data_IF_632208584822
#
_entry.id   IF_632208584822
#
_cell.length_a   1.000
_cell.length_b   1.000
_cell.length_c   1.000
_cell.angle_alpha   90.00
_cell.angle_beta   90.00
_cell.angle_gamma   90.00
#
_symmetry.space_group_name_H-M   'P 1'
#
loop_
_entity.id
_entity.type
_entity.pdbx_description
1 polymer ?
#
# COMPACT_ATOMS: atom_id res chain seq x y z
N UNK A 1 -17.00 47.42 -27.32
CA UNK A 1 -17.43 46.62 -28.25
C UNK A 1 -16.78 45.36 -28.48
N UNK A 2 -15.41 45.15 -28.42
CA UNK A 2 -14.65 43.70 -28.57
C UNK A 2 -14.68 42.99 -27.68
N UNK A 3 -14.73 43.07 -26.02
CA UNK A 3 -14.97 42.26 -25.05
C UNK A 3 -16.28 41.72 -25.21
N UNK A 4 -17.53 42.13 -26.07
CA UNK A 4 -19.10 41.57 -25.68
C UNK A 4 -18.99 40.37 -26.94
N UNK A 5 -18.09 40.22 -28.00
CA UNK A 5 -17.45 39.51 -29.13
C UNK A 5 -17.26 37.94 -28.55
N UNK A 6 -15.94 38.65 -27.88
CA UNK A 6 -15.44 37.15 -27.01
C UNK A 6 -16.41 36.78 -26.21
N UNK A 7 -17.03 36.74 -25.48
CA UNK A 7 -17.74 36.23 -24.52
C UNK A 7 -19.01 34.92 -25.30
N UNK A 8 -19.30 35.82 -26.52
CA UNK A 8 -20.58 35.15 -27.74
C UNK A 8 -19.44 33.97 -28.22
N UNK A 9 -18.41 33.78 -28.15
CA UNK A 9 -17.90 32.71 -29.27
C UNK A 9 -17.30 31.55 -28.49
N UNK A 10 -17.25 32.12 -26.95
CA UNK A 10 -16.64 30.81 -25.76
C UNK A 10 -17.71 30.17 -25.97
N UNK A 11 -19.13 30.63 -26.17
CA UNK A 11 -20.82 30.09 -25.69
C UNK A 11 -21.18 29.10 -26.64
N UNK A 12 -20.74 29.15 -27.74
CA UNK A 12 -21.43 28.67 -29.23
C UNK A 12 -20.65 26.98 -29.56
N UNK A 13 -19.60 26.76 -28.80
CA UNK A 13 -19.12 25.55 -29.31
C UNK A 13 -19.38 24.27 -28.24
N UNK A 14 -20.14 24.47 -27.17
CA UNK A 14 -20.37 23.41 -26.49
C UNK A 14 -22.30 23.21 -26.61
N UNK A 15 -22.57 22.13 -27.20
CA UNK A 15 -23.87 21.54 -27.63
C UNK A 15 -24.20 21.01 -26.35
N UNK A 16 -24.77 22.29 -24.97
CA UNK A 16 -24.66 21.28 -23.80
C UNK A 16 -26.28 20.55 -23.96
N UNK A 17 -26.88 19.59 -23.69
CA UNK A 17 -28.17 19.14 -23.41
C UNK A 17 -28.66 19.82 -22.00
N UNK A 18 -29.70 20.86 -22.61
CA UNK A 18 -30.26 21.32 -21.39
C UNK A 18 -31.58 20.72 -20.78
N UNK A 19 -31.48 19.81 -19.90
CA UNK A 19 -32.31 19.40 -18.38
C UNK A 19 -33.52 20.36 -18.58
N UNK A 20 -34.46 20.64 -19.25
CA UNK A 20 -35.44 21.34 -19.28
C UNK A 20 -36.52 20.93 -17.89
N UNK A 21 -36.46 19.69 -17.57
CA UNK A 21 -37.42 19.24 -16.67
C UNK A 21 -36.82 19.07 -15.18
N UNK A 22 -35.53 19.13 -15.19
CA UNK A 22 -35.09 18.57 -13.95
C UNK A 22 -34.57 17.56 -13.43
N UNK A 23 -35.37 16.70 -14.20
CA UNK A 23 -34.75 15.17 -13.95
C UNK A 23 -33.73 14.56 -14.18
N UNK A 24 -32.60 14.84 -14.95
CA UNK A 24 -31.50 14.23 -14.78
C UNK A 24 -30.76 14.29 -13.20
N UNK A 25 -30.44 13.43 -12.70
CA UNK A 25 -29.39 13.30 -11.66
C UNK A 25 -28.17 12.25 -12.00
N UNK A 26 -26.78 13.22 -11.93
CA UNK A 26 -25.54 13.13 -12.70
C UNK A 26 -25.34 11.75 -11.28
N UNK A 27 -24.85 10.47 -12.01
CA UNK A 27 -24.68 9.34 -11.31
C UNK A 27 -23.10 9.44 -10.51
N UNK A 28 -22.11 9.91 -11.16
CA UNK A 28 -21.06 10.62 -11.38
C UNK A 28 -20.41 11.71 -10.35
N UNK A 29 -21.55 12.61 -10.52
CA UNK A 29 -21.30 14.02 -9.65
C UNK A 29 -22.84 14.71 -9.18
N UNK A 30 -23.42 14.26 -7.86
CA UNK A 30 -24.17 14.66 -7.78
C UNK A 30 -24.22 16.36 -7.95
N UNK A 31 -26.26 16.67 -8.77
CA UNK A 31 -25.89 18.06 -8.49
C UNK A 31 -25.97 18.70 -7.47
N UNK A 32 -24.98 19.89 -7.57
CA UNK A 32 -24.70 20.88 -6.51
C UNK A 32 -23.21 20.00 -5.34
N UNK A 33 -23.07 18.85 -5.76
CA UNK A 33 -21.95 18.13 -4.97
C UNK A 33 -20.29 19.16 -4.85
N UNK A 34 -20.34 19.99 -4.12
CA UNK A 34 -18.86 20.78 -3.60
C UNK A 34 -18.01 19.96 -2.93
N UNK A 35 -18.45 18.56 -2.57
CA UNK A 35 -17.42 17.95 -1.50
C UNK A 35 -17.32 16.22 -2.25
N UNK A 36 -15.79 16.77 -3.15
CA UNK A 36 -14.69 16.08 -3.54
C UNK A 36 -14.61 14.68 -2.98
N UNK A 37 -14.93 14.58 -1.71
CA UNK A 37 -14.62 13.33 -1.28
C UNK A 37 -14.57 11.53 -2.27
N UNK A 38 -15.86 11.47 -2.75
CA UNK A 38 -15.93 10.13 -3.85
C UNK A 38 -14.02 10.37 -4.45
N UNK A 39 -14.13 11.76 -4.47
CA UNK A 39 -12.83 11.76 -5.70
C UNK A 39 -11.67 11.31 -4.85
N UNK A 40 -11.14 11.27 -3.92
CA UNK A 40 -10.18 11.04 -3.16
C UNK A 40 -10.36 9.64 -3.05
N UNK A 41 -11.52 8.87 -2.88
CA UNK A 41 -11.64 7.71 -2.39
C UNK A 41 -11.42 6.91 -3.66
N UNK A 42 -11.27 7.49 -4.46
CA UNK A 42 -10.84 6.84 -6.23
C UNK A 42 -9.59 7.06 -6.42
N UNK A 43 -8.82 8.40 -6.02
CA UNK A 43 -7.09 8.52 -5.86
C UNK A 43 -6.65 7.51 -5.12
N UNK A 44 -7.31 7.33 -4.11
CA UNK A 44 -6.86 6.06 -3.09
C UNK A 44 -6.60 4.94 -3.56
N UNK A 45 -8.02 4.49 -4.17
CA UNK A 45 -8.08 3.09 -4.60
C UNK A 45 -7.21 3.27 -6.22
N UNK A 46 -6.86 4.03 -6.57
CA UNK A 46 -5.79 4.22 -8.15
C UNK A 46 -4.02 3.95 -7.59
N UNK A 47 -4.10 4.98 -6.45
CA UNK A 47 -2.82 4.62 -5.99
C UNK A 47 -2.50 3.15 -5.11
N UNK A 48 -3.48 2.66 -4.74
CA UNK A 48 -3.42 1.32 -3.75
C UNK A 48 -3.21 0.35 -5.04
N UNK A 49 -3.71 0.34 -6.59
CA UNK A 49 -3.41 -0.55 -7.32
C UNK A 49 -1.83 -0.43 -8.35
N UNK A 50 -0.78 1.17 -7.41
CA UNK A 50 0.63 0.75 -8.19
C UNK A 50 0.24 2.24 -9.08
N UNK A 51 -0.76 2.75 -9.18
CA UNK A 51 -0.46 4.20 -10.22
C UNK A 51 0.48 5.26 -9.79
N UNK A 52 1.16 5.75 -10.21
CA UNK A 52 1.83 7.06 -9.68
C UNK A 52 0.67 7.93 -9.59
N UNK A 53 1.26 9.16 -8.86
CA UNK A 53 0.77 10.98 -8.67
C UNK A 53 1.01 11.34 -9.85
N UNK A 54 1.33 11.54 -10.67
CA UNK A 54 1.10 11.91 -12.40
C UNK A 54 0.32 11.01 -13.70
N UNK A 55 0.41 10.20 -13.00
CA UNK A 55 -0.76 8.94 -13.94
C UNK A 55 -1.77 8.80 -13.43
N UNK A 56 -2.34 8.97 -12.30
CA UNK A 56 -3.91 9.86 -11.01
C UNK A 56 -3.89 10.97 -12.00
N UNK A 57 -3.42 11.72 -11.54
CA UNK A 57 -3.14 13.53 -12.12
C UNK A 57 -3.78 13.01 -13.24
N UNK A 58 -2.97 12.54 -14.70
CA UNK A 58 -3.92 12.37 -16.14
C UNK A 58 -4.88 11.76 -16.28
N UNK A 59 -5.04 10.70 -15.41
CA UNK A 59 -6.39 10.00 -15.55
C UNK A 59 -7.70 10.85 -14.79
N UNK A 60 -7.56 11.77 -13.74
CA UNK A 60 -8.25 12.71 -13.45
C UNK A 60 -8.64 13.91 -14.31
N UNK A 61 -7.98 14.16 -14.94
CA UNK A 61 -8.00 15.03 -16.17
C UNK A 61 -8.97 14.24 -17.00
N UNK A 62 -8.32 13.15 -17.46
CA UNK A 62 -9.41 12.73 -19.10
C UNK A 62 -10.87 12.14 -19.06
N UNK A 63 -10.74 11.63 -17.56
CA UNK A 63 -11.97 10.92 -17.23
C UNK A 63 -12.91 11.72 -16.42
N UNK A 64 -12.74 12.65 -15.38
CA UNK A 64 -13.27 13.81 -15.14
C UNK A 64 -13.24 15.49 -15.60
N UNK A 65 -12.11 15.06 -16.04
CA UNK A 65 -11.84 16.55 -16.74
C UNK A 65 -11.71 17.50 -15.05
N UNK A 66 -10.92 16.81 -14.29
CA UNK A 66 -10.37 17.70 -12.98
C UNK A 66 -8.96 18.07 -12.96
N UNK A 67 -8.38 18.95 -12.89
CA UNK A 67 -7.33 19.56 -12.82
C UNK A 67 -6.77 18.81 -11.41
N UNK A 68 -6.08 18.03 -11.27
CA UNK A 68 -5.28 17.77 -9.86
C UNK A 68 -3.78 17.63 -9.85
N UNK A 69 -3.26 18.44 -9.34
CA UNK A 69 -1.46 18.51 -8.82
C UNK A 69 -0.82 17.31 -8.84
N UNK A 70 -0.18 16.99 -8.82
CA UNK A 70 0.92 15.61 -8.58
C UNK A 70 1.24 15.66 -6.73
N UNK A 71 1.04 17.22 -6.49
CA UNK A 71 0.98 17.27 -5.01
C UNK A 71 -0.18 17.47 -4.07
N UNK A 72 -1.03 17.94 -4.63
CA UNK A 72 -2.29 17.70 -4.25
C UNK A 72 -2.75 16.16 -3.82
N UNK A 73 -2.55 14.99 -5.23
CA UNK A 73 -2.43 13.96 -5.09
C UNK A 73 -1.77 13.17 -3.95
N UNK A 74 -1.14 14.12 -3.70
CA UNK A 74 0.42 13.20 -2.52
C UNK A 74 -0.41 13.67 -1.26
N UNK A 75 -0.93 15.02 -0.78
CA UNK A 75 -1.41 15.21 0.20
C UNK A 75 -2.96 14.24 0.32
N UNK A 76 -3.49 14.22 -0.34
CA UNK A 76 -4.77 12.68 -0.39
C UNK A 76 -4.18 11.66 -0.05
N UNK A 77 -3.31 10.79 -0.43
CA UNK A 77 -2.45 9.89 -0.24
C UNK A 77 -1.93 9.94 1.26
N UNK A 78 -1.33 10.80 1.83
CA UNK A 78 -0.93 10.83 2.68
C UNK A 78 -2.07 10.76 4.29
N UNK A 79 -2.80 10.58 3.71
CA UNK A 79 -4.54 10.50 4.11
C UNK A 79 -4.05 9.23 5.25
N UNK A 80 -3.99 8.56 3.98
CA UNK A 80 -3.70 6.80 4.44
C UNK A 80 -2.74 6.16 5.21
N UNK A 81 -1.94 6.92 6.06
CA UNK A 81 -0.81 6.91 6.78
C UNK A 81 -1.29 6.66 8.45
N UNK A 82 -2.58 7.48 8.57
CA UNK A 82 -2.98 7.52 9.63
C UNK A 82 -3.84 5.59 10.22
N UNK A 83 -4.38 5.82 9.13
CA UNK A 83 -5.08 4.28 8.91
C UNK A 83 -4.37 2.93 9.05
N UNK A 84 -3.21 3.27 7.95
CA UNK A 84 -2.76 2.05 7.63
C UNK A 84 -1.34 1.61 8.97
N UNK A 85 -1.69 2.82 9.83
CA UNK A 85 -0.78 2.43 11.40
C UNK A 85 -1.67 2.26 12.05
N UNK A 86 -2.60 2.85 12.54
CA UNK A 86 -3.76 1.97 13.45
C UNK A 86 -3.96 0.21 12.85
N UNK A 87 -4.07 -0.25 11.62
CA UNK A 87 -3.94 -1.44 11.16
C UNK A 87 -2.63 -2.02 11.38
N UNK A 88 -1.57 -1.55 11.22
CA UNK A 88 -0.33 -2.21 11.90
C UNK A 88 0.07 -2.43 13.63
N UNK A 89 -0.54 -1.41 14.02
CA UNK A 89 -0.95 -1.73 15.50
C UNK A 89 -1.84 -2.45 16.15
N UNK A 90 -2.94 -3.01 14.98
CA UNK A 90 -3.76 -3.74 15.68
C UNK A 90 -3.35 -4.90 16.55
N UNK A 91 -4.48 -5.15 17.49
CA UNK A 91 -3.82 -6.39 18.05
C UNK A 91 -4.06 -7.88 17.32
N UNK A 92 -3.42 -8.28 17.89
CA UNK A 92 -3.44 -9.97 16.84
C UNK A 92 -3.86 -11.16 17.70
N UNK A 93 -4.04 -12.44 16.85
CA UNK A 93 -4.33 -13.86 17.63
C UNK A 93 -3.53 -13.72 18.54
N UNK A 94 -3.48 -14.64 19.51
CA UNK A 94 -2.51 -15.16 20.67
C UNK A 94 -2.09 -16.37 20.05
N UNK A 95 -2.29 -17.55 19.02
CA UNK A 95 -1.74 -18.38 18.91
C UNK A 95 -1.69 -18.49 17.08
N UNK A 96 -0.58 -18.62 16.59
CA UNK A 96 -0.61 -18.91 15.15
C UNK A 96 0.20 -20.24 15.11
N UNK A 97 -0.74 -21.39 14.38
CA UNK A 97 0.19 -22.65 13.47
C UNK A 97 1.33 -22.30 13.03
N UNK A 98 1.57 -21.37 11.62
CA UNK A 98 2.63 -20.66 10.85
C UNK A 98 2.92 -19.25 11.22
N UNK A 99 4.07 -18.87 10.44
CA UNK A 99 3.82 -17.43 10.86
C UNK A 99 5.45 -17.23 9.20
N UNK A 100 5.17 -17.14 8.56
CA UNK A 100 6.15 -16.97 7.38
C UNK A 100 6.75 -15.37 7.41
N UNK A 101 7.95 -15.25 7.77
CA UNK A 101 8.39 -13.65 7.47
C UNK A 101 9.51 -14.02 6.11
N UNK A 102 9.31 -13.14 5.46
CA UNK A 102 10.05 -12.35 4.19
C UNK A 102 10.65 -11.20 4.22
N UNK A 103 11.36 -11.15 3.93
CA UNK A 103 12.00 -9.14 2.99
C UNK A 103 11.93 -9.39 1.72
N UNK A 104 11.20 -8.61 1.11
CA UNK A 104 11.01 -7.81 -0.49
C UNK A 104 12.15 -6.30 -0.60
N UNK A 105 12.98 -6.64 -1.53
CA UNK A 105 14.01 -5.33 -1.84
C UNK A 105 13.93 -4.77 -2.79
N UNK A 106 13.89 -3.34 -2.77
CA UNK A 106 13.20 -2.32 -3.84
C UNK A 106 14.56 -0.97 -3.47
N UNK A 107 14.46 -0.37 -4.46
CA UNK A 107 15.42 0.77 -5.14
C UNK A 107 14.57 1.37 -4.76
N UNK A 108 14.77 2.84 -3.71
CA UNK A 108 13.83 4.07 -3.79
C UNK A 108 14.97 5.37 -4.00
N UNK A 109 14.34 6.61 -4.86
CA UNK A 109 14.96 7.26 -4.90
C UNK A 109 15.07 8.45 -3.80
N UNK A 110 15.90 8.44 -3.00
CA UNK A 110 16.09 9.70 -1.90
C UNK A 110 17.08 10.92 -1.74
N UNK A 111 17.02 11.80 -1.21
CA UNK A 111 18.00 12.85 -1.72
C UNK A 111 18.65 12.45 -2.66
N UNK A 112 18.33 12.64 -3.91
CA UNK A 112 18.70 12.05 -5.49
C UNK A 112 19.93 10.75 -5.20
N UNK A 113 19.62 10.13 -4.84
CA UNK A 113 20.54 8.77 -4.81
C UNK A 113 19.49 8.14 -4.97
N UNK A 114 20.22 6.52 -5.16
CA UNK A 114 19.24 5.20 -4.86
C UNK A 114 19.92 4.34 -4.29
N UNK A 115 19.00 4.64 -3.31
CA UNK A 115 18.87 3.26 -1.70
C UNK A 115 18.39 2.40 -1.72
N UNK A 116 19.24 1.27 -1.50
CA UNK A 116 18.38 0.08 -1.36
C UNK A 116 17.48 0.30 0.28
N UNK A 117 15.87 -0.39 0.35
CA UNK A 117 15.70 -0.62 1.23
C UNK A 117 14.51 -2.40 1.16
N UNK A 118 14.27 -2.68 2.24
CA UNK A 118 13.72 -3.75 2.31
C UNK A 118 11.97 -3.39 2.90
N UNK A 119 11.36 -3.59 1.80
CA UNK A 119 10.17 -4.33 3.31
C UNK A 119 10.06 -5.82 3.63
N UNK A 120 9.65 -5.86 4.92
CA UNK A 120 9.50 -7.10 5.86
C UNK A 120 8.22 -7.14 6.18
N UNK A 121 7.75 -8.40 5.52
CA UNK A 121 6.74 -8.52 6.03
C UNK A 121 6.40 -10.17 6.75
N UNK A 122 5.15 -9.86 7.43
CA UNK A 122 5.04 -11.19 8.33
C UNK A 122 3.88 -11.96 8.15
N UNK A 123 3.60 -13.01 7.34
CA UNK A 123 2.20 -14.08 7.31
C UNK A 123 2.24 -14.90 8.26
N UNK A 124 1.09 -14.64 8.88
CA UNK A 124 -0.01 -15.80 9.97
C UNK A 124 -0.61 -16.64 9.25
N UNK A 125 -0.91 -17.79 9.77
CA UNK A 125 -1.71 -18.68 9.41
C UNK A 125 -2.29 -18.97 11.25
N UNK A 126 -3.50 -19.00 11.21
CA UNK A 126 -4.41 -19.27 12.33
C UNK A 126 -4.57 -20.60 12.77
N UNK A 127 -4.80 -20.90 13.57
CA UNK A 127 -5.23 -22.59 14.06
C UNK A 127 -6.36 -22.78 13.15
N UNK A 128 -7.63 -21.91 12.69
CA UNK A 128 -8.52 -22.35 11.92
C UNK A 128 -8.07 -22.41 9.96
N UNK A 129 -6.84 -22.01 9.98
CA UNK A 129 -6.46 -22.45 8.72
C UNK A 129 -6.28 -21.32 7.84
N UNK A 130 -7.18 -19.81 8.16
CA UNK A 130 -6.97 -18.15 7.31
C UNK A 130 -5.81 -18.18 7.47
N UNK A 131 -5.29 -17.35 6.56
CA UNK A 131 -4.22 -16.49 6.38
C UNK A 131 -4.82 -14.97 6.90
N UNK A 132 -3.81 -14.28 7.57
CA UNK A 132 -3.37 -12.66 7.77
C UNK A 132 -1.89 -12.01 7.53
N UNK A 133 -2.11 -10.78 6.99
CA UNK A 133 -0.95 -10.05 7.01
C UNK A 133 -0.76 -9.67 8.48
N UNK A 134 0.45 -10.05 9.34
CA UNK A 134 0.46 -9.70 10.72
C UNK A 134 0.96 -7.97 10.62
N UNK A 135 1.87 -7.77 9.80
CA UNK A 135 2.72 -6.33 9.50
C UNK A 135 3.20 -6.37 8.21
N UNK A 136 3.84 -4.88 8.04
CA UNK A 136 4.95 -4.37 7.12
C UNK A 136 5.84 -3.76 7.59
N UNK A 137 6.99 -4.07 7.43
CA UNK A 137 8.16 -2.71 7.83
C UNK A 137 9.23 -2.61 7.08
N UNK A 138 9.36 -1.15 6.96
CA UNK A 138 10.41 -0.41 5.79
C UNK A 138 11.69 -0.06 7.10
N UNK A 139 12.74 -1.22 5.99
CA UNK A 139 13.74 -1.20 6.58
C UNK A 139 15.21 -0.77 5.56
N UNK A 140 16.08 -0.19 6.03
CA UNK A 140 17.17 -0.14 5.09
C UNK A 140 18.02 -1.24 4.91
N UNK A 141 18.64 -2.24 6.09
CA UNK A 141 19.19 -3.58 5.72
C UNK A 141 18.63 -4.66 6.77
N UNK A 142 18.47 -5.88 5.66
CA UNK A 142 18.08 -7.02 6.61
C UNK A 142 19.17 -7.52 7.89
N UNK A 143 18.65 -7.57 8.73
CA UNK A 143 19.53 -8.06 10.06
C UNK A 143 18.89 -8.71 10.88
N UNK A 144 19.26 -9.92 11.56
CA UNK A 144 18.77 -10.40 12.82
C UNK A 144 18.28 -9.46 13.97
N UNK A 145 19.09 -8.10 13.91
CA UNK A 145 18.50 -7.92 15.02
C UNK A 145 16.91 -6.72 14.98
N UNK A 146 16.86 -6.14 13.43
CA UNK A 146 16.16 -5.50 12.95
C UNK A 146 15.00 -6.52 12.68
N UNK A 147 15.10 -8.02 12.64
CA UNK A 147 13.85 -9.14 12.66
C UNK A 147 13.70 -9.52 14.28
N UNK A 148 14.19 -8.82 15.32
CA UNK A 148 14.34 -8.82 16.45
C UNK A 148 13.14 -7.96 17.13
N UNK A 149 13.92 -7.01 16.54
CA UNK A 149 12.67 -6.04 16.74
C UNK A 149 11.00 -6.31 16.19
N UNK A 150 10.84 -6.45 14.98
CA UNK A 150 9.83 -6.88 14.58
C UNK A 150 9.04 -7.88 15.76
N UNK A 151 10.00 -9.38 15.40
CA UNK A 151 8.89 -10.12 16.83
C UNK A 151 8.57 -9.62 18.04
N UNK A 152 9.28 -8.97 18.48
CA UNK A 152 9.19 -7.92 19.70
C UNK A 152 7.61 -7.20 19.55
N UNK A 153 8.02 -6.76 18.33
CA UNK A 153 6.49 -5.46 17.98
C UNK A 153 5.56 -7.06 17.94
N UNK A 154 5.19 -8.26 17.61
CA UNK A 154 4.33 -8.74 16.96
C UNK A 154 4.02 -9.46 18.25
N UNK A 155 5.17 -9.93 19.00
CA UNK A 155 4.48 -10.07 20.86
C UNK A 155 3.42 -9.07 21.28
N UNK A 156 4.17 -7.60 21.42
CA UNK A 156 3.61 -6.87 21.85
C UNK A 156 1.81 -6.57 21.44
N UNK A 157 1.85 -7.27 20.51
CA UNK A 157 0.53 -6.68 19.64
C UNK A 157 -0.55 -8.26 20.44
N UNK A 158 0.22 -8.98 21.11
CA UNK A 158 -0.41 -10.32 22.09
C UNK A 158 -0.14 -11.40 21.30
N UNK A 159 0.50 -11.57 20.64
CA UNK A 159 1.09 -12.78 19.95
C UNK A 159 1.42 -13.49 21.34
N UNK A 160 1.34 -14.95 22.04
CA UNK A 160 1.80 -15.43 23.63
C UNK A 160 2.55 -16.52 22.62
N UNK A 161 2.49 -17.25 20.79
CA UNK A 161 2.73 -18.34 20.95
C UNK A 161 2.60 -18.37 18.97
N UNK A 162 3.64 -19.18 18.75
CA UNK A 162 3.70 -19.54 17.05
C UNK A 162 4.49 -20.73 17.10
N UNK A 163 3.54 -21.91 16.27
CA UNK A 163 4.32 -23.19 16.67
C UNK A 163 5.43 -23.48 15.48
N UNK A 164 5.26 -22.89 14.57
CA UNK A 164 6.16 -22.90 13.21
C UNK A 164 6.77 -21.72 12.96
N UNK A 165 7.92 -21.06 12.60
CA UNK A 165 8.20 -19.95 12.02
C UNK A 165 8.99 -20.27 10.86
N UNK A 166 8.56 -20.08 9.16
CA UNK A 166 9.08 -20.18 8.14
C UNK A 166 10.06 -18.69 7.62
N UNK A 167 11.45 -19.67 7.47
CA UNK A 167 12.13 -17.55 6.70
C UNK A 167 12.97 -18.53 6.42
N UNK A 168 13.68 -17.44 5.91
CA UNK A 168 15.18 -17.75 4.92
C UNK A 168 16.23 -17.96 5.63
N UNK A 169 17.30 -18.30 5.12
CA UNK A 169 18.89 -18.46 5.69
C UNK A 169 19.74 -17.77 6.61
N UNK A 170 19.21 -16.33 6.61
CA UNK A 170 19.70 -15.23 7.31
C UNK A 170 20.52 -16.04 8.87
N UNK A 171 21.85 -15.39 8.60
CA UNK A 171 22.23 -16.17 9.48
C UNK A 171 21.64 -15.10 11.37
N UNK A 172 21.71 -15.84 12.03
CA UNK A 172 21.36 -15.04 13.45
C UNK A 172 19.65 -15.34 13.85
N UNK A 173 18.60 -15.41 12.86
CA UNK A 173 17.65 -15.26 12.36
C UNK A 173 16.91 -16.22 13.68
N UNK A 174 17.23 -17.16 13.80
CA UNK A 174 17.00 -18.58 14.29
C UNK A 174 17.06 -18.13 16.04
N UNK A 175 18.28 -17.78 16.70
CA UNK A 175 18.33 -16.93 17.49
C UNK A 175 17.65 -15.80 18.19
N UNK A 176 17.00 -15.16 17.57
CA UNK A 176 16.13 -13.71 17.37
C UNK A 176 14.73 -14.57 17.43
N UNK A 177 14.77 -15.27 16.73
CA UNK A 177 13.06 -16.41 17.12
C UNK A 177 13.05 -17.19 18.53
N UNK A 178 13.99 -17.49 18.90
CA UNK A 178 13.81 -18.13 19.95
C UNK A 178 14.37 -17.37 20.96
N UNK A 179 14.65 -16.06 21.18
CA UNK A 179 14.83 -15.13 21.90
C UNK A 179 13.08 -14.87 22.43
N UNK A 180 12.52 -14.51 21.19
CA UNK A 180 10.84 -14.09 21.65
C UNK A 180 10.02 -14.94 22.10
N UNK A 181 10.10 -16.37 21.00
CA UNK A 181 9.33 -17.36 20.94
C UNK A 181 9.84 -18.80 21.19
N UNK A 182 10.27 -19.16 22.39
CA UNK A 182 11.08 -20.04 22.73
C UNK A 182 10.83 -21.09 22.55
N UNK A 183 9.37 -21.85 22.25
CA UNK A 183 8.50 -23.13 21.41
C UNK A 183 8.41 -23.19 20.26
N UNK A 184 9.26 -21.99 19.40
CA UNK A 184 8.57 -21.38 17.63
C UNK A 184 9.66 -23.01 17.33
N UNK A 185 9.05 -23.93 16.64
CA UNK A 185 9.75 -24.66 15.28
C UNK A 185 10.58 -23.61 14.67
N UNK A 186 11.24 -23.95 13.87
CA UNK A 186 11.53 -23.28 12.87
C UNK A 186 12.17 -23.53 11.37
N UNK A 187 11.39 -23.45 10.79
CA UNK A 187 11.42 -24.10 9.22
C UNK A 187 11.95 -23.19 8.13
N UNK A 188 13.30 -24.00 7.70
CA UNK A 188 13.76 -22.87 6.52
C UNK A 188 13.14 -23.30 5.81
N UNK A 189 13.07 -21.92 4.65
CA UNK A 189 12.26 -21.70 3.31
C UNK A 189 13.53 -22.40 2.29
N UNK A 190 12.97 -23.00 1.25
CA UNK A 190 13.92 -23.87 0.45
C UNK A 190 13.78 -22.92 -0.96
N UNK A 191 12.78 -22.39 -1.15
CA UNK A 191 11.94 -21.61 -2.16
C UNK A 191 13.16 -20.52 -2.75
N UNK A 192 13.81 -19.63 -1.60
CA UNK A 192 14.38 -18.75 -2.36
C UNK A 192 16.32 -19.48 -2.87
N UNK A 193 16.40 -20.61 -2.49
CA UNK A 193 17.55 -20.74 -4.10
C UNK A 193 17.60 -21.49 -5.04
N UNK A 194 15.88 -21.17 -5.47
CA UNK A 194 15.47 -21.56 -6.66
C UNK A 194 15.57 -20.58 -7.63
N UNK A 195 15.27 -18.48 -6.61
CA UNK A 195 14.72 -17.70 -7.59
C UNK A 195 16.24 -17.60 -8.30
N UNK A 196 17.30 -17.59 -7.17
CA UNK A 196 18.46 -17.44 -7.68
C UNK A 196 19.35 -17.48 -9.33
N UNK A 197 18.50 -19.20 -9.53
CA UNK A 197 18.86 -19.46 -10.97
C UNK A 197 17.66 -19.32 -12.22
N UNK A 198 16.50 -18.46 -11.74
CA UNK A 198 15.48 -18.09 -12.50
C UNK A 198 15.82 -16.75 -13.01
N UNK A 199 16.68 -16.54 -14.49
CA UNK A 199 17.24 -15.45 -14.71
C UNK A 199 15.78 -15.68 -15.78
N UNK A 200 15.02 -14.47 -15.43
CA UNK A 200 13.66 -14.71 -16.56
C UNK A 200 14.45 -14.09 -18.32
N UNK A 201 14.17 -14.25 -18.93
CA UNK A 201 14.53 -14.19 -20.46
C UNK A 201 14.23 -12.25 -20.41
N UNK A 202 14.82 -11.40 -20.50
CA UNK A 202 14.80 -10.10 -20.77
C UNK A 202 14.69 -9.72 -22.16
N UNK A 203 13.53 -9.81 -23.21
CA UNK A 203 12.87 -9.38 -23.94
C UNK A 203 12.51 -7.70 -23.94
#
# INVERSE_FOLDING_TARGET
KAIRRQRQMCIRDRDIPRDRKGDFEPQIVKKNQTDISNIEDQVLSMYAKGMTTRDISAHLKDVYGVDASAEMISHMTDRILPIAKEWQNRPLERKYAIVFMDAVHFHVREDNRTVKKAVYVAIGVKLNGKREVLGMWVGGNESAKYWLSVLNEIKNRGVEDIMIVSVDGLTGFGDAIHAVFPQAEIQRCIVPVSYTHLTLPTN
#
